data_IF_239581177448
#
_entry.id   IF_239581177448
#
_cell.length_a   1.000
_cell.length_b   1.000
_cell.length_c   1.000
_cell.angle_alpha   90.00
_cell.angle_beta   90.00
_cell.angle_gamma   90.00
#
_symmetry.space_group_name_H-M   'P 1'
#
loop_
_entity.id
_entity.type
_entity.pdbx_description
1 polymer ?
#
# COMPACT_ATOMS: atom_id res chain seq x y z
N UNK A 1 -6.23 -12.55 -5.62
CA UNK A 1 -6.36 -11.17 -4.82
C UNK A 1 -5.95 -10.39 -5.35
N UNK A 2 -6.13 -9.01 -5.80
CA UNK A 2 -5.78 -7.97 -6.52
C UNK A 2 -4.77 -6.88 -5.68
N UNK A 3 -4.31 -6.50 -5.61
CA UNK A 3 -3.59 -5.60 -4.56
C UNK A 3 -3.21 -4.10 -5.12
N UNK A 4 -3.36 -3.01 -5.32
CA UNK A 4 -3.11 -1.58 -5.89
C UNK A 4 -2.70 -0.86 -4.61
N UNK A 5 -1.74 -0.17 -4.87
CA UNK A 5 -0.76 0.86 -4.72
C UNK A 5 -0.54 1.61 -5.29
N UNK A 6 -0.89 3.22 -4.84
CA UNK A 6 -0.93 4.67 -5.55
C UNK A 6 -0.50 5.32 -4.00
N UNK A 7 0.85 5.86 -4.75
CA UNK A 7 1.65 6.71 -3.62
C UNK A 7 1.79 8.51 -4.64
N UNK A 8 1.14 9.55 -3.41
CA UNK A 8 1.25 10.38 -4.27
C UNK A 8 1.88 11.57 -3.18
N UNK A 9 2.59 12.57 -3.36
CA UNK A 9 2.69 13.46 -2.37
C UNK A 9 4.61 13.95 -2.62
N UNK A 10 5.16 13.79 -1.90
CA UNK A 10 6.23 14.13 -1.49
C UNK A 10 7.11 15.22 -2.16
N UNK A 11 8.13 15.86 -2.22
CA UNK A 11 8.66 17.11 -2.72
C UNK A 11 8.59 16.88 -3.91
N UNK A 12 8.87 16.15 -4.55
CA UNK A 12 8.52 16.29 -6.08
C UNK A 12 7.28 16.48 -6.26
N UNK A 13 5.76 15.30 -5.87
CA UNK A 13 4.67 15.64 -6.14
C UNK A 13 4.55 14.57 -7.89
N UNK A 14 5.56 13.54 -7.70
CA UNK A 14 5.31 12.58 -8.46
C UNK A 14 4.32 11.53 -8.14
N UNK A 15 3.21 11.07 -8.86
CA UNK A 15 2.37 9.86 -8.54
C UNK A 15 3.05 8.31 -8.72
N UNK A 16 2.90 7.68 -8.01
CA UNK A 16 3.42 6.64 -8.65
C UNK A 16 2.51 5.75 -8.16
N UNK A 17 2.48 4.13 -8.95
CA UNK A 17 0.74 3.20 -8.67
C UNK A 17 1.46 2.22 -9.62
N UNK A 18 1.15 1.06 -8.70
CA UNK A 18 1.52 -0.44 -9.45
C UNK A 18 0.46 -1.04 -8.58
N UNK A 19 0.23 -2.45 -9.66
CA UNK A 19 -0.85 -3.38 -9.00
C UNK A 19 -0.25 -4.74 -9.15
N UNK A 20 -0.68 -5.62 -8.29
CA UNK A 20 -0.19 -6.54 -8.48
C UNK A 20 -1.59 -7.88 -8.04
N UNK A 21 -1.96 -8.84 -9.01
CA UNK A 21 -2.83 -9.90 -8.93
C UNK A 21 -2.11 -11.26 -8.24
N UNK A 22 -1.90 -11.24 -7.25
CA UNK A 22 -1.81 -12.87 -6.17
C UNK A 22 -1.77 -13.96 -6.94
N UNK A 23 -2.98 -14.52 -7.39
CA UNK A 23 -3.30 -15.25 -7.74
C UNK A 23 -2.32 -16.58 -8.22
N UNK A 24 -1.58 -15.51 -9.29
CA UNK A 24 -0.61 -16.28 -10.29
C UNK A 24 0.84 -16.30 -9.26
N UNK A 25 1.15 -15.82 -8.12
CA UNK A 25 2.46 -15.96 -7.48
C UNK A 25 2.52 -17.08 -6.48
N UNK A 26 3.66 -17.75 -6.64
CA UNK A 26 4.44 -18.74 -5.43
C UNK A 26 4.32 -18.23 -4.17
N UNK A 27 4.24 -16.83 -3.82
CA UNK A 27 4.14 -16.45 -2.69
C UNK A 27 2.71 -15.50 -2.24
N UNK A 28 1.92 -16.00 -2.57
CA UNK A 28 0.58 -15.92 -2.41
C UNK A 28 0.44 -15.78 -0.93
N UNK A 29 0.84 -16.67 0.18
CA UNK A 29 0.52 -16.76 1.29
C UNK A 29 0.85 -15.65 2.27
N UNK A 30 1.77 -15.27 1.76
CA UNK A 30 2.60 -13.82 2.09
C UNK A 30 2.47 -12.73 1.61
N UNK A 31 1.80 -12.56 0.65
CA UNK A 31 0.92 -11.42 0.19
C UNK A 31 -0.45 -11.12 1.34
N UNK A 32 -0.86 -12.68 1.45
CA UNK A 32 -2.19 -12.66 1.72
C UNK A 32 -2.17 -12.31 3.61
N UNK A 33 -0.98 -12.42 3.93
CA UNK A 33 -0.97 -12.03 5.54
C UNK A 33 -0.46 -10.86 5.42
N UNK A 34 0.26 -10.19 4.48
CA UNK A 34 0.34 -8.52 5.11
C UNK A 34 -0.73 -8.07 4.53
N UNK A 35 -1.64 -8.38 3.33
CA UNK A 35 -2.86 -7.98 3.05
C UNK A 35 -3.69 -8.07 4.48
N UNK A 36 -4.15 -9.06 4.82
CA UNK A 36 -4.78 -9.35 6.16
C UNK A 36 -4.86 -7.90 7.28
N UNK A 37 -3.21 -8.18 7.34
CA UNK A 37 -3.00 -7.55 8.42
C UNK A 37 -3.23 -5.94 8.41
N UNK A 38 -2.95 -5.61 7.04
CA UNK A 38 -3.09 -4.24 6.44
C UNK A 38 -4.88 -3.75 7.15
N UNK A 39 -5.53 -4.65 6.39
CA UNK A 39 -7.07 -4.31 6.51
C UNK A 39 -7.40 -4.72 8.17
N UNK A 40 -6.89 -5.32 9.12
CA UNK A 40 -7.54 -5.20 10.62
C UNK A 40 -7.09 -4.06 10.97
N UNK A 41 -5.76 -3.27 10.46
CA UNK A 41 -5.11 -2.40 11.10
C UNK A 41 -6.06 -1.19 10.69
N UNK A 42 -6.84 -1.03 9.84
CA UNK A 42 -7.31 -0.03 9.19
C UNK A 42 -6.72 1.25 8.74
N UNK A 43 -7.81 1.95 8.32
CA UNK A 43 -6.94 3.41 7.80
C UNK A 43 -7.04 4.30 8.80
N UNK A 44 -5.55 5.33 8.55
CA UNK A 44 -5.66 6.53 8.95
C UNK A 44 -6.21 7.34 8.56
N UNK A 45 -6.36 8.33 9.40
CA UNK A 45 -6.98 9.91 9.28
C UNK A 45 -6.65 10.10 7.58
N UNK A 46 -5.51 9.53 6.87
CA UNK A 46 -4.78 10.14 6.07
C UNK A 46 -3.52 11.91 5.94
N UNK A 47 -3.94 11.73 7.54
CA UNK A 47 -2.62 13.45 7.57
C UNK A 47 -1.73 13.23 7.34
N UNK A 48 -1.12 13.30 6.71
CA UNK A 48 0.87 13.27 6.37
C UNK A 48 1.14 14.81 6.45
N UNK A 49 2.74 14.53 6.88
CA UNK A 49 3.48 15.53 6.67
C UNK A 49 2.90 16.62 5.41
N UNK A 50 3.48 17.49 5.22
CA UNK A 50 3.39 18.58 3.63
C UNK A 50 4.65 17.98 2.59
N UNK A 51 5.52 17.53 3.26
CA UNK A 51 6.75 16.99 2.11
C UNK A 51 6.67 15.04 2.53
N UNK A 52 5.76 14.98 3.04
CA UNK A 52 5.48 13.24 3.01
C UNK A 52 4.72 12.65 2.11
N UNK A 53 4.80 11.10 2.11
CA UNK A 53 4.01 10.49 0.83
C UNK A 53 3.05 10.35 1.49
N UNK A 54 1.65 10.57 0.57
CA UNK A 54 0.43 9.58 1.12
C UNK A 54 0.35 8.13 0.07
N UNK A 55 -0.62 7.31 0.46
CA UNK A 55 -0.82 6.08 0.05
C UNK A 55 -2.38 5.64 0.26
N UNK A 56 -3.02 5.34 -0.79
CA UNK A 56 -3.85 4.63 -0.90
C UNK A 56 -3.61 3.06 -1.44
N UNK A 57 -4.08 2.19 -0.73
CA UNK A 57 -4.04 0.99 -0.68
C UNK A 57 -5.20 0.08 -0.98
N UNK A 58 -5.32 -0.58 -2.03
CA UNK A 58 -6.75 -1.29 -2.31
C UNK A 58 -6.33 -2.34 -2.25
N UNK A 59 -7.13 -3.04 -1.93
CA UNK A 59 -7.21 -4.51 -1.77
C UNK A 59 -8.46 -5.55 -1.91
N UNK A 60 -8.51 -6.13 -3.24
CA UNK A 60 -9.98 -6.22 -3.52
C UNK A 60 -11.05 -5.51 -3.57
N UNK A 61 -11.10 -4.15 -3.78
CA UNK A 61 -12.22 -3.27 -3.82
C UNK A 61 -12.54 -2.61 -2.54
N UNK A 62 -11.19 -2.83 -1.23
CA UNK A 62 -11.18 -2.15 -0.13
C UNK A 62 -9.60 -1.32 -0.31
N UNK A 63 -10.19 0.20 0.27
CA UNK A 63 -9.11 1.12 0.44
C UNK A 63 -8.79 1.53 1.67
N UNK A 64 -7.33 1.28 2.11
CA UNK A 64 -7.08 1.84 3.01
C UNK A 64 -5.84 3.26 2.95
N UNK A 65 -6.11 4.18 3.32
CA UNK A 65 -5.43 5.03 3.26
C UNK A 65 -4.07 5.20 4.40
N UNK A 66 -3.28 5.69 3.71
CA UNK A 66 -1.96 6.58 5.00
C UNK A 66 -0.69 7.17 4.64
N UNK A 67 -0.10 7.76 5.69
CA UNK A 67 0.47 8.34 5.10
C UNK A 67 1.99 8.86 6.00
N UNK A 68 3.17 9.21 5.32
CA UNK A 68 4.33 9.49 6.10
C UNK A 68 3.72 10.56 7.47
N UNK A 69 4.45 10.56 8.85
CA UNK A 69 5.09 9.57 9.01
C UNK A 69 4.69 8.35 9.60
N UNK A 70 3.09 8.28 9.86
CA UNK A 70 2.18 7.09 10.05
C UNK A 70 2.43 6.05 9.57
N UNK A 71 3.05 5.71 8.40
CA UNK A 71 2.71 4.24 8.28
C UNK A 71 2.90 3.27 9.03
N UNK A 72 2.51 2.21 9.18
CA UNK A 72 2.57 1.19 10.08
C UNK A 72 3.30 -0.08 9.13
N UNK A 73 4.44 -1.11 9.70
CA UNK A 73 5.05 -2.03 9.37
C UNK A 73 4.35 -2.75 8.55
N UNK A 74 3.68 -2.89 8.60
CA UNK A 74 2.71 -3.77 7.76
C UNK A 74 2.43 -3.11 6.64
N UNK A 75 1.90 -1.77 6.96
CA UNK A 75 1.37 -0.58 5.43
C UNK A 75 2.88 -0.83 4.50
N UNK A 76 3.85 -0.45 5.34
CA UNK A 76 5.10 -0.21 4.99
C UNK A 76 5.63 -1.40 3.94
N UNK A 77 5.76 -2.71 4.32
CA UNK A 77 6.19 -3.47 3.48
C UNK A 77 5.12 -4.13 2.44
N UNK A 78 3.93 -4.05 2.42
CA UNK A 78 2.99 -4.07 1.33
C UNK A 78 3.70 -3.04 0.28
N UNK A 79 3.27 -1.74 0.51
CA UNK A 79 3.86 -0.98 -0.68
C UNK A 79 4.89 -0.92 -0.86
N UNK A 80 5.73 -1.25 -0.11
CA UNK A 80 7.07 -1.94 -0.65
C UNK A 80 7.17 -2.79 -2.17
N UNK A 81 6.23 -3.64 -1.39
CA UNK A 81 6.58 -5.48 -2.22
C UNK A 81 5.44 -4.81 -3.52
N UNK A 82 4.27 -3.90 -3.17
CA UNK A 82 3.65 -3.98 -4.86
C UNK A 82 4.48 -2.90 -5.66
N UNK A 83 5.04 -2.14 -4.87
CA UNK A 83 5.92 -0.81 -5.78
C UNK A 83 7.36 -1.60 -6.88
N UNK A 84 7.46 -2.68 -5.78
CA UNK A 84 9.06 -3.12 -6.53
C UNK A 84 8.42 -4.29 -7.47
N UNK A 85 7.75 -5.20 -7.18
CA UNK A 85 7.02 -6.30 -7.83
C UNK A 85 5.52 -6.53 -8.79
N UNK A 86 4.69 -4.92 -8.66
CA UNK A 86 3.83 -4.91 -9.15
C UNK A 86 4.29 -3.99 -11.00
N UNK A 87 2.96 -3.86 -11.70
CA UNK A 87 3.25 -3.32 -12.98
C UNK A 87 1.97 -2.11 -13.18
#
# INVERSE_FOLDING_TARGET
MRIRVRRTGGFAGIERSAEVDTSALSDAGQWHALAVTVLQEGADDGRGVPDGFSYEITIDGETVRCGDPRVTEAQRALIRKVLKEGA
#
